data_IF_846591460491
#
_entry.id   IF_846591460491
#
_cell.length_a   1.000
_cell.length_b   1.000
_cell.length_c   1.000
_cell.angle_alpha   90.00
_cell.angle_beta   90.00
_cell.angle_gamma   90.00
#
_symmetry.space_group_name_H-M   'P 1'
#
loop_
_entity.id
_entity.type
_entity.pdbx_description
1 polymer ?
#
# COMPACT_ATOMS: atom_id res chain seq x y z
N UNK A 1 -16.31 -15.57 -3.99
CA UNK A 1 -16.68 -15.04 -5.31
C UNK A 1 -16.47 -13.53 -5.52
N UNK A 2 -15.27 -12.98 -6.53
CA UNK A 2 -15.32 -11.83 -6.81
C UNK A 2 -14.82 -12.58 -8.08
N UNK A 3 -15.61 -11.47 -9.54
CA UNK A 3 -14.87 -12.08 -10.85
C UNK A 3 -13.11 -11.86 -11.00
N UNK A 4 -13.07 -12.49 -12.09
CA UNK A 4 -11.56 -12.82 -12.64
C UNK A 4 -11.56 -11.45 -13.16
N UNK A 5 -9.94 -10.82 -12.55
CA UNK A 5 -9.73 -9.86 -13.08
C UNK A 5 -8.91 -8.93 -14.66
N UNK A 6 -9.12 -10.15 -15.15
CA UNK A 6 -9.79 -10.17 -16.77
C UNK A 6 -10.78 -9.53 -17.22
N UNK A 7 -11.90 -9.71 -16.74
CA UNK A 7 -13.74 -9.06 -16.44
C UNK A 7 -13.22 -7.60 -16.32
N UNK A 8 -12.39 -7.27 -15.18
CA UNK A 8 -12.44 -5.52 -14.91
C UNK A 8 -11.67 -4.82 -15.93
N UNK A 9 -10.19 -5.83 -16.43
CA UNK A 9 -9.61 -5.15 -17.57
C UNK A 9 -10.40 -4.99 -18.64
N UNK A 10 -11.13 -6.19 -19.42
CA UNK A 10 -12.09 -5.78 -19.92
C UNK A 10 -13.48 -4.45 -20.09
N UNK A 11 -13.91 -4.08 -18.85
CA UNK A 11 -14.42 -3.43 -18.79
C UNK A 11 -13.87 -2.05 -18.60
N UNK A 12 -12.93 -1.38 -18.04
CA UNK A 12 -11.75 -0.68 -18.12
C UNK A 12 -11.70 -0.16 -19.46
N UNK A 13 -11.46 -1.28 -20.30
CA UNK A 13 -10.60 -0.61 -22.05
C UNK A 13 -12.32 -0.09 -22.60
N UNK A 14 -13.07 -1.17 -22.27
CA UNK A 14 -14.83 -0.40 -22.81
C UNK A 14 -15.01 0.67 -22.68
N UNK A 15 -14.91 1.02 -21.20
CA UNK A 15 -15.29 2.42 -20.35
C UNK A 15 -14.35 3.46 -21.39
N UNK A 16 -13.12 3.23 -21.53
CA UNK A 16 -12.23 4.01 -21.89
C UNK A 16 -12.65 4.60 -22.99
N UNK A 17 -12.96 3.69 -24.03
CA UNK A 17 -13.58 3.53 -25.49
C UNK A 17 -15.10 4.70 -25.81
N UNK A 18 -15.31 4.07 -24.58
CA UNK A 18 -17.00 4.89 -24.75
C UNK A 18 -16.50 6.59 -24.21
N UNK A 19 -15.89 6.65 -23.71
CA UNK A 19 -15.66 8.00 -23.34
C UNK A 19 -15.28 9.14 -24.15
N UNK A 20 -14.33 8.05 -24.41
CA UNK A 20 -13.75 8.86 -25.73
C UNK A 20 -14.58 9.17 -26.63
N UNK A 21 -15.40 8.10 -27.64
CA UNK A 21 -16.40 8.40 -28.16
C UNK A 21 -17.18 9.43 -28.18
N UNK A 22 -17.31 9.88 -27.07
CA UNK A 22 -18.68 10.67 -26.42
C UNK A 22 -18.11 12.09 -26.09
N UNK A 23 -16.69 12.08 -26.16
CA UNK A 23 -15.46 13.32 -25.68
C UNK A 23 -15.92 13.59 -24.27
N UNK A 24 -16.29 12.59 -23.12
CA UNK A 24 -16.40 12.78 -21.97
C UNK A 24 -15.17 12.58 -21.27
N UNK A 25 -14.82 13.36 -20.04
CA UNK A 25 -13.51 12.81 -19.55
C UNK A 25 -14.15 12.69 -17.92
N UNK A 26 -14.33 11.36 -18.07
CA UNK A 26 -14.79 10.04 -16.68
C UNK A 26 -13.58 9.41 -16.43
N UNK A 27 -13.83 9.14 -15.23
CA UNK A 27 -12.33 8.55 -14.35
C UNK A 27 -13.34 7.25 -13.39
N UNK A 28 -12.44 6.17 -13.88
CA UNK A 28 -12.94 4.73 -12.87
C UNK A 28 -11.97 4.95 -11.81
N UNK A 29 -12.64 5.44 -10.21
CA UNK A 29 -11.66 5.58 -9.53
C UNK A 29 -11.92 3.87 -8.91
N UNK A 30 -10.49 3.10 -8.60
CA UNK A 30 -10.79 1.76 -8.13
C UNK A 30 -10.69 2.17 -6.25
N UNK A 31 -11.27 1.21 -5.73
CA UNK A 31 -11.52 1.09 -4.40
C UNK A 31 -10.79 0.17 -3.65
N UNK A 32 -9.69 0.43 -2.73
CA UNK A 32 -8.66 -0.58 -2.39
C UNK A 32 -8.60 -0.44 -0.61
N UNK A 33 -9.03 -1.93 -0.04
CA UNK A 33 -9.17 -2.35 1.07
C UNK A 33 -7.55 -3.36 1.61
N UNK A 34 -7.00 -2.59 2.25
CA UNK A 34 -6.31 -3.70 2.76
C UNK A 34 -6.51 -4.56 3.90
N UNK A 35 -5.92 -5.68 4.48
CA UNK A 35 -5.67 -6.31 5.68
C UNK A 35 -7.82 -7.33 5.42
N UNK A 36 -7.93 -7.37 3.88
CA UNK A 36 -9.11 -8.29 3.85
C UNK A 36 -8.62 -9.84 4.37
N UNK A 37 -9.57 -11.02 5.06
CA UNK A 37 -9.86 -11.96 5.19
C UNK A 37 -8.96 -12.99 3.98
N UNK A 38 -7.42 -13.56 4.27
CA UNK A 38 -7.23 -14.28 2.96
C UNK A 38 -6.23 -12.94 2.29
N UNK A 39 -6.17 -12.28 2.73
CA UNK A 39 -4.98 -11.42 2.18
C UNK A 39 -3.83 -11.60 3.10
N UNK A 40 -2.82 -12.36 2.89
CA UNK A 40 -1.08 -12.58 3.46
C UNK A 40 -0.41 -11.20 2.81
N UNK A 41 0.97 -10.94 3.66
CA UNK A 41 1.60 -9.95 3.15
C UNK A 41 1.97 -10.01 2.07
N UNK A 42 2.28 -11.52 1.49
CA UNK A 42 2.76 -12.09 0.09
C UNK A 42 1.79 -11.15 -1.42
N UNK A 43 0.19 -11.38 -0.59
CA UNK A 43 -0.84 -10.83 -1.29
C UNK A 43 -0.38 -9.43 -1.68
N UNK A 44 0.10 -9.22 -0.71
CA UNK A 44 -0.68 -7.46 -0.29
C UNK A 44 0.88 -6.97 -1.41
N UNK A 45 1.84 -7.60 -0.89
CA UNK A 45 2.93 -7.22 -2.60
C UNK A 45 2.86 -7.39 -3.52
N UNK A 46 2.24 -8.70 -4.03
CA UNK A 46 2.13 -8.68 -5.48
C UNK A 46 0.71 -7.57 -5.62
N UNK A 47 0.06 -7.29 -4.91
CA UNK A 47 -0.74 -5.93 -4.70
C UNK A 47 -0.06 -4.98 -5.82
N UNK A 48 0.70 -4.38 -4.87
CA UNK A 48 1.66 -3.54 -4.52
C UNK A 48 2.30 -3.38 -5.66
N UNK A 49 2.73 -4.46 -6.49
CA UNK A 49 3.46 -4.69 -7.91
C UNK A 49 2.12 -4.68 -9.17
N UNK A 50 1.64 -5.09 -9.17
CA UNK A 50 0.41 -4.80 -9.81
C UNK A 50 -0.04 -3.09 -10.12
N UNK A 51 -0.10 -2.83 -8.45
CA UNK A 51 -0.30 -1.22 -9.19
C UNK A 51 0.60 -0.54 -9.53
N UNK A 52 1.83 -0.95 -9.15
CA UNK A 52 3.30 -0.53 -10.11
C UNK A 52 3.18 -0.03 -11.56
N UNK A 53 3.03 -1.40 -11.77
CA UNK A 53 2.62 -1.75 -13.34
C UNK A 53 1.75 -1.26 -14.23
N UNK A 54 0.77 -0.98 -13.38
CA UNK A 54 -0.34 -0.23 -13.92
C UNK A 54 -0.73 1.33 -13.82
N UNK A 55 0.56 1.91 -12.98
CA UNK A 55 0.64 3.17 -12.79
C UNK A 55 -0.87 3.46 -12.03
N UNK A 56 -1.07 2.79 -10.82
CA UNK A 56 -2.49 2.62 -10.23
C UNK A 56 -1.77 3.35 -8.95
N UNK A 57 -2.28 4.54 -8.21
CA UNK A 57 -1.85 5.60 -7.55
C UNK A 57 -3.20 5.74 -5.97
N UNK A 58 -3.75 5.10 -5.28
CA UNK A 58 -4.75 5.26 -5.03
C UNK A 58 -4.73 6.27 -3.90
N UNK A 59 -5.26 7.43 -3.51
CA UNK A 59 -5.45 8.86 -2.41
C UNK A 59 -5.96 8.01 -1.37
N UNK A 60 -6.96 7.18 -1.64
CA UNK A 60 -7.46 6.76 0.03
C UNK A 60 -7.70 4.50 0.01
N UNK A 61 -6.65 4.15 0.93
CA UNK A 61 -6.88 3.27 1.37
C UNK A 61 -7.57 2.99 2.40
N UNK A 62 -8.66 2.16 2.72
CA UNK A 62 -9.14 1.59 3.98
C UNK A 62 -8.70 0.65 4.56
N UNK A 63 -8.32 -0.15 6.02
CA UNK A 63 -8.53 -1.15 6.20
C UNK A 63 -9.68 -2.19 6.27
N UNK A 64 -9.53 -3.32 5.86
CA UNK A 64 -11.14 -3.98 6.17
C UNK A 64 -11.62 -3.81 7.79
N UNK A 65 -12.96 -3.34 7.40
CA UNK A 65 -14.23 -3.21 8.58
C UNK A 65 -15.05 -4.66 8.54
N UNK A 66 -15.37 -5.17 9.16
CA UNK A 66 -16.39 -6.20 9.84
C UNK A 66 -17.62 -6.03 9.74
N UNK A 67 -18.14 -5.89 8.40
CA UNK A 67 -19.89 -5.56 8.59
C UNK A 67 -20.78 -6.92 8.68
N UNK A 68 -21.63 -6.70 9.85
CA UNK A 68 -22.51 -7.54 9.67
C UNK A 68 -23.24 -8.67 8.74
N UNK A 69 -23.16 -9.08 8.71
CA UNK A 69 -23.88 -10.23 7.57
C UNK A 69 -23.03 -10.28 6.55
N UNK A 70 -22.04 -10.23 6.74
CA UNK A 70 -20.99 -10.26 5.52
C UNK A 70 -20.24 -11.60 5.68
N UNK A 71 -19.88 -12.70 4.33
CA UNK A 71 -18.69 -13.92 4.52
C UNK A 71 -17.53 -13.43 4.70
N UNK A 72 -16.98 -12.28 4.95
CA UNK A 72 -15.96 -11.42 5.12
C UNK A 72 -15.73 -11.91 6.52
N UNK A 73 -16.94 -11.41 6.98
CA UNK A 73 -16.80 -10.84 8.99
C UNK A 73 -16.85 -12.05 9.15
N UNK A 74 -17.71 -13.32 8.93
CA UNK A 74 -17.77 -14.65 9.31
C UNK A 74 -16.43 -14.76 9.66
N UNK A 75 -15.53 -15.15 8.17
CA UNK A 75 -13.68 -15.13 8.25
C UNK A 75 -12.98 -14.82 9.07
N UNK A 76 -13.16 -13.16 9.16
CA UNK A 76 -12.54 -12.50 10.08
C UNK A 76 -12.80 -12.91 11.45
N UNK A 77 -14.11 -13.14 12.16
CA UNK A 77 -13.62 -13.65 13.91
C UNK A 77 -13.61 -15.24 13.47
N UNK A 78 -14.05 -16.14 12.54
CA UNK A 78 -13.86 -17.70 12.67
C UNK A 78 -12.75 -18.07 11.96
N UNK A 79 -11.67 -17.69 11.40
CA UNK A 79 -10.93 -17.44 10.73
C UNK A 79 -11.11 -18.81 9.69
N UNK A 80 -12.50 -19.30 8.99
CA UNK A 80 -13.00 -19.91 8.58
C UNK A 80 -14.18 -19.16 7.39
N UNK A 81 -13.74 -20.04 6.46
CA UNK A 81 -14.50 -19.73 5.36
C UNK A 81 -16.05 -20.79 5.18
N UNK A 82 -17.07 -19.65 5.53
CA UNK A 82 -18.26 -20.45 5.97
C UNK A 82 -19.01 -21.39 5.14
N UNK A 83 -18.61 -21.20 3.29
CA UNK A 83 -19.25 -21.91 2.44
C UNK A 83 -18.43 -23.29 2.53
N UNK A 84 -16.70 -23.05 2.52
CA UNK A 84 -16.31 -24.35 2.00
C UNK A 84 -15.79 -24.70 3.48
N UNK A 85 -15.51 -23.98 4.53
CA UNK A 85 -15.44 -24.37 6.01
C UNK A 85 -13.49 -24.48 6.18
N UNK A 86 -13.13 -24.29 4.80
CA UNK A 86 -11.67 -23.97 4.86
C UNK A 86 -11.02 -22.29 5.54
N UNK A 87 -9.76 -23.13 6.54
CA UNK A 87 -9.17 -22.33 7.19
C UNK A 87 -8.41 -21.17 6.05
N UNK A 88 -9.26 -19.97 6.34
CA UNK A 88 -8.20 -19.06 5.97
C UNK A 88 -7.70 -17.87 7.02
N UNK A 89 -6.68 -16.87 6.04
CA UNK A 89 -5.67 -16.66 6.97
C UNK A 89 -6.57 -15.29 7.49
N UNK A 90 -5.98 -14.56 8.58
CA UNK A 90 -6.61 -12.96 9.04
C UNK A 90 -5.63 -12.49 9.61
N UNK A 91 -5.14 -11.42 8.66
CA UNK A 91 -4.20 -10.25 9.63
C UNK A 91 -4.46 -9.46 11.20
N UNK A 92 -4.05 -10.39 11.95
CA UNK A 92 -4.68 -9.62 13.04
C UNK A 92 -3.58 -8.33 13.62
N UNK A 93 -2.21 -8.85 13.39
CA UNK A 93 -1.62 -7.70 14.18
C UNK A 93 -1.62 -6.45 13.70
N UNK A 94 -1.66 -5.18 14.73
CA UNK A 94 -1.45 -3.61 14.46
C UNK A 94 -0.50 -3.17 13.06
N UNK A 95 0.93 -4.26 13.53
CA UNK A 95 2.06 -4.00 12.50
C UNK A 95 1.79 -4.64 10.92
N UNK A 96 1.06 -5.79 10.99
CA UNK A 96 1.12 -6.27 10.18
C UNK A 96 -0.16 -5.57 8.69
N UNK A 97 -1.11 -5.09 9.52
CA UNK A 97 -2.37 -3.98 8.82
C UNK A 97 -1.76 -2.97 8.47
N UNK A 98 -0.48 -2.47 9.47
CA UNK A 98 -0.24 -1.20 9.04
C UNK A 98 1.03 -1.37 7.65
N UNK A 99 1.94 -2.62 7.78
CA UNK A 99 2.54 -3.12 6.17
C UNK A 99 1.86 -2.64 5.56
N UNK A 100 0.67 -3.90 5.56
CA UNK A 100 -0.25 -4.11 3.88
C UNK A 100 -0.99 -2.89 4.02
N UNK A 101 -1.23 -1.97 4.42
CA UNK A 101 -2.05 -0.29 3.70
C UNK A 101 -0.81 0.17 3.42
N UNK A 102 0.35 0.17 4.01
CA UNK A 102 1.67 0.76 3.60
C UNK A 102 2.19 0.65 2.14
N UNK A 103 1.77 -0.66 1.85
CA UNK A 103 1.96 -1.58 0.57
C UNK A 103 1.21 -0.50 -0.53
N UNK A 104 0.03 -0.38 -0.21
CA UNK A 104 -1.10 0.30 -1.43
C UNK A 104 -0.78 1.42 -1.23
N UNK A 105 0.15 2.23 -0.68
CA UNK A 105 0.38 3.71 -0.55
C UNK A 105 1.81 3.48 -0.95
N UNK A 106 2.48 2.82 -1.50
CA UNK A 106 4.25 2.76 -1.24
C UNK A 106 5.12 3.90 -2.15
N UNK A 107 3.78 5.01 -2.62
CA UNK A 107 4.57 6.02 -2.74
C UNK A 107 5.05 6.98 -2.32
N UNK A 108 4.07 7.01 -1.00
CA UNK A 108 4.15 8.28 0.32
C UNK A 108 5.11 7.82 0.85
N UNK A 109 6.34 8.89 0.61
CA UNK A 109 7.63 8.74 1.37
C UNK A 109 7.75 8.14 2.71
N UNK A 110 6.27 9.16 3.65
CA UNK A 110 6.15 8.85 4.83
C UNK A 110 6.02 7.19 5.47
N UNK A 111 5.48 6.59 4.32
CA UNK A 111 5.56 4.51 4.29
C UNK A 111 7.07 3.89 4.00
N UNK A 112 7.79 4.79 3.34
CA UNK A 112 8.29 3.80 3.12
C UNK A 112 9.07 3.07 3.54
N UNK A 113 9.69 3.26 5.33
CA UNK A 113 9.71 2.64 6.25
C UNK A 113 9.42 1.50 6.66
N UNK A 114 8.05 1.55 6.33
CA UNK A 114 7.15 0.32 6.56
C UNK A 114 6.67 -0.58 5.39
N UNK A 115 6.94 0.17 4.39
CA UNK A 115 6.96 -0.80 2.83
C UNK A 115 8.50 -1.63 2.81
N UNK A 116 9.81 -0.73 3.38
CA UNK A 116 11.11 -1.92 3.19
C UNK A 116 10.84 -3.23 4.28
N UNK A 117 10.47 -2.80 5.50
CA UNK A 117 10.08 -3.69 6.26
C UNK A 117 9.18 -4.85 5.86
N UNK A 118 8.12 -4.33 5.46
CA UNK A 118 7.03 -5.26 4.69
C UNK A 118 7.76 -6.25 3.70
N UNK A 119 8.53 -5.75 2.54
CA UNK A 119 9.31 -6.38 1.58
C UNK A 119 10.51 -7.47 2.02
N UNK A 120 11.03 -7.32 3.22
CA UNK A 120 12.46 -7.74 3.43
C UNK A 120 11.24 -9.07 4.57
N UNK A 121 10.39 -8.66 4.99
CA UNK A 121 9.17 -9.82 5.77
C UNK A 121 8.58 -10.45 4.66
N UNK A 122 8.65 -10.06 4.16
CA UNK A 122 7.69 -11.08 2.70
C UNK A 122 9.06 -11.85 1.83
N UNK A 123 10.22 -11.43 2.35
CA UNK A 123 11.26 -12.14 1.21
C UNK A 123 11.83 -11.68 -0.15
N UNK A 124 11.13 -10.08 -0.44
CA UNK A 124 11.09 -9.33 -1.51
C UNK A 124 12.13 -8.39 -1.76
N UNK A 125 13.35 -8.30 -0.78
CA UNK A 125 14.04 -7.36 -1.02
C UNK A 125 14.43 -6.51 -1.98
N UNK A 126 14.68 -7.38 -3.07
CA UNK A 126 14.67 -7.43 -4.66
C UNK A 126 13.40 -5.93 -5.51
N UNK A 127 12.52 -5.29 -4.43
CA UNK A 127 12.25 -4.55 -4.82
C UNK A 127 12.20 -2.88 -4.08
N UNK A 128 13.31 -3.14 -3.32
CA UNK A 128 13.69 -1.95 -2.53
C UNK A 128 14.89 -1.67 -3.72
N UNK A 129 15.09 -0.32 -4.37
CA UNK A 129 16.08 0.15 -4.79
C UNK A 129 15.68 1.12 -5.78
N UNK A 130 16.62 2.01 -6.84
CA UNK A 130 16.42 2.79 -7.58
C UNK A 130 15.35 2.36 -8.94
N UNK A 131 15.69 1.07 -9.60
CA UNK A 131 15.16 0.39 -10.89
C UNK A 131 13.65 0.66 -10.95
N UNK A 132 13.46 0.03 -12.26
CA UNK A 132 12.00 0.66 -12.54
C UNK A 132 11.31 -0.86 -12.45
N UNK A 133 11.81 -1.64 -11.78
CA UNK A 133 10.80 -2.79 -11.06
C UNK A 133 10.61 -2.33 -9.15
N UNK A 134 11.64 -1.49 -8.72
CA UNK A 134 11.22 -1.19 -7.13
C UNK A 134 10.14 -0.07 -6.99
N UNK A 135 10.15 -0.89 -5.71
CA UNK A 135 8.74 0.18 -5.10
C UNK A 135 8.97 1.11 -4.11
N UNK A 136 9.98 1.10 -3.66
CA UNK A 136 11.24 2.00 -2.45
C UNK A 136 12.65 1.95 -2.72
N UNK A 137 13.15 3.49 -2.67
CA UNK A 137 14.70 3.53 -2.53
C UNK A 137 14.74 2.95 -1.29
N UNK A 138 16.22 2.31 -1.08
CA UNK A 138 16.87 1.74 -0.11
C UNK A 138 16.71 2.79 1.33
N UNK A 139 17.05 2.27 2.35
CA UNK A 139 17.20 3.60 3.67
C UNK A 139 18.35 4.29 3.12
N UNK A 140 18.26 5.84 3.20
CA UNK A 140 19.42 6.71 3.02
C UNK A 140 20.11 6.22 4.40
N UNK A 141 21.51 6.34 4.22
CA UNK A 141 22.50 6.04 5.66
C UNK A 141 22.52 7.61 6.41
N UNK A 142 22.01 8.71 5.22
CA UNK A 142 21.75 10.10 5.99
C UNK A 142 21.10 10.46 7.06
N UNK A 143 19.93 9.28 7.80
CA UNK A 143 19.71 9.80 8.90
C UNK A 143 20.50 10.00 10.30
N UNK A 144 21.65 9.33 10.41
CA UNK A 144 22.47 9.51 11.53
C UNK A 144 23.31 10.94 11.68
N UNK A 145 23.04 11.64 10.51
CA UNK A 145 24.17 12.90 10.55
C UNK A 145 23.49 14.05 10.95
N UNK A 146 22.23 14.22 10.95
CA UNK A 146 21.48 15.35 11.26
C UNK A 146 21.29 15.80 12.68
N UNK A 147 21.84 14.67 13.61
CA UNK A 147 21.28 14.46 15.12
C UNK A 147 22.95 15.71 15.88
N UNK A 148 23.66 15.74 15.09
CA UNK A 148 24.85 16.67 15.78
C UNK A 148 25.35 17.66 15.17
N UNK A 149 24.37 18.82 14.77
CA UNK A 149 24.86 19.94 14.75
C UNK A 149 24.92 20.67 15.82
N UNK A 150 25.88 21.24 16.78
CA UNK A 150 25.88 21.92 17.55
C UNK A 150 25.37 23.89 16.65
N UNK A 151 24.53 24.30 17.96
CA UNK A 151 23.93 25.44 17.83
C UNK A 151 24.66 26.52 17.57
N UNK A 152 24.87 27.35 16.78
CA UNK A 152 26.18 28.29 16.86
C UNK A 152 25.15 29.54 17.33
N UNK A 153 26.39 29.95 18.56
CA UNK A 153 25.89 30.67 19.30
C UNK A 153 25.87 31.92 18.47
N UNK A 154 24.65 33.17 18.43
CA UNK A 154 24.65 34.50 18.01
C UNK A 154 26.11 35.17 18.34
N UNK A 155 27.21 36.00 18.12
CA UNK A 155 27.90 36.63 18.72
C UNK A 155 27.30 37.68 19.30
N UNK A 156 27.49 38.28 20.48
CA UNK A 156 27.76 39.91 20.82
C UNK A 156 28.28 40.42 20.36
N UNK A 157 28.02 41.27 19.70
CA UNK A 157 28.31 42.07 19.01
C UNK A 157 28.95 43.26 20.32
N UNK A 158 29.82 43.88 20.45
CA UNK A 158 30.18 44.76 21.53
C UNK A 158 29.78 46.16 20.51
N UNK A 159 29.38 46.69 21.74
CA UNK A 159 29.29 48.24 21.71
C UNK A 159 30.75 49.05 21.48
N UNK A 160 30.98 49.84 20.71
CA UNK A 160 32.25 51.04 20.69
C UNK A 160 31.09 52.29 20.91
N UNK A 161 31.62 53.14 21.54
CA UNK A 161 31.21 54.15 22.22
C UNK A 161 31.34 55.40 21.07
#
# INVERSE_FOLDING_TARGET
GKPDCAMFTAFEKKFTAVNEKLGKKQYLVSYYMSSHPGSTLKEAICLAEYMRDHHIQPEQVQDFYPTPGTRATCMYYTGYDPLTLKKVYVPKSYEEKAMQRALLQYRNPANHELVRKALLRGGRADLIGYGPHALVPPASSDGKRRKNKPADKPGRGARRR
#
